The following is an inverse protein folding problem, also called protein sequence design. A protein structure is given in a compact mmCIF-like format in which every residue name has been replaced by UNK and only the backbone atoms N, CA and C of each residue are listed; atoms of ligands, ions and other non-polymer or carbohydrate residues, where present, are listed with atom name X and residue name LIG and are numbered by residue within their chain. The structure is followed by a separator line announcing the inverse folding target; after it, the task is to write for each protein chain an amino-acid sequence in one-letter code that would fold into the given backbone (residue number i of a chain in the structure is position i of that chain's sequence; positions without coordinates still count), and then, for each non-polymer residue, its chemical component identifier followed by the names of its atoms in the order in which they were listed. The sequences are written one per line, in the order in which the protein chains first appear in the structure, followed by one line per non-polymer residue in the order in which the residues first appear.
data_IF_555094778017
#
_entry.id   IF_555094778017
#
_cell.length_a   1.000
_cell.length_b   1.000
_cell.length_c   1.000
_cell.angle_alpha   90.00
_cell.angle_beta   90.00
_cell.angle_gamma   90.00
#
_symmetry.space_group_name_H-M   'P 1'
#
loop_
_entity.id
_entity.type
_entity.pdbx_description
1 polymer ?
#
# COMPACT_ATOMS: atom_id res chain seq x y z
N UNK A 1 -20.12 -7.35 11.79
CA UNK A 1 -21.00 -6.56 10.78
C UNK A 1 -22.24 -7.18 9.55
N UNK A 2 -22.36 -8.47 9.19
CA UNK A 2 -22.87 -9.01 8.63
C UNK A 2 -24.22 -9.28 9.14
N UNK A 3 -24.27 -10.18 10.77
CA UNK A 3 -25.48 -10.13 11.44
C UNK A 3 -26.58 -8.91 11.59
N UNK A 4 -25.75 -8.07 11.55
CA UNK A 4 -26.43 -6.49 11.98
C UNK A 4 -27.19 -6.18 10.69
N UNK A 5 -26.63 -6.15 9.66
CA UNK A 5 -27.23 -5.56 8.08
C UNK A 5 -28.37 -6.84 8.14
N UNK A 6 -28.42 -7.86 8.40
CA UNK A 6 -29.49 -8.56 7.96
C UNK A 6 -30.66 -8.69 8.92
N UNK A 7 -30.30 -7.86 10.20
CA UNK A 7 -31.30 -7.79 11.31
C UNK A 7 -31.75 -6.52 10.84
N UNK A 8 -31.16 -5.65 9.95
CA UNK A 8 -31.75 -4.39 9.58
C UNK A 8 -32.54 -4.70 8.13
N UNK A 9 -32.63 -5.57 7.74
CA UNK A 9 -33.54 -5.52 6.65
C UNK A 9 -32.64 -5.93 5.35
N UNK A 10 -31.46 -5.85 4.82
CA UNK A 10 -30.75 -5.94 3.79
C UNK A 10 -30.73 -7.24 3.92
N UNK A 11 -30.62 -7.20 2.49
CA UNK A 11 -31.01 -8.87 1.65
C UNK A 11 -29.13 -8.84 0.59
N UNK A 12 -28.62 -10.03 1.21
CA UNK A 12 -27.23 -9.92 1.28
C UNK A 12 -27.24 -11.28 -0.24
N UNK A 13 -27.09 -10.69 -1.13
CA UNK A 13 -26.70 -12.18 -2.06
C UNK A 13 -25.05 -12.21 -2.58
N UNK A 14 -24.53 -13.25 -2.21
CA UNK A 14 -23.51 -14.07 -2.61
C UNK A 14 -23.32 -14.86 -4.00
N UNK A 15 -22.09 -14.37 -4.43
CA UNK A 15 -22.01 -15.24 -5.56
C UNK A 15 -22.37 -14.88 -6.62
N UNK A 16 -23.08 -13.54 -6.90
CA UNK A 16 -23.91 -12.93 -7.80
C UNK A 16 -23.15 -12.14 -8.44
N UNK A 17 -22.23 -11.98 -9.14
CA UNK A 17 -21.63 -11.03 -9.76
C UNK A 17 -23.15 -10.27 -11.43
N UNK A 18 -22.97 -8.71 -10.80
CA UNK A 18 -24.10 -7.71 -11.94
C UNK A 18 -23.31 -7.19 -12.77
N UNK A 19 -23.42 -7.43 -13.97
CA UNK A 19 -23.00 -6.66 -15.39
C UNK A 19 -23.34 -5.35 -14.78
N UNK A 20 -22.64 -4.43 -15.29
CA UNK A 20 -23.21 -2.84 -15.74
C UNK A 20 -24.33 -2.88 -16.30
N UNK A 21 -24.61 -3.26 -17.64
CA UNK A 21 -26.21 -3.06 -18.26
C UNK A 21 -27.34 -4.31 -17.31
N UNK A 22 -27.36 -5.13 -16.52
CA UNK A 22 -28.24 -5.95 -15.98
C UNK A 22 -28.65 -4.78 -14.74
N UNK A 23 -27.66 -3.89 -13.96
CA UNK A 23 -27.53 -3.07 -13.27
C UNK A 23 -28.53 -1.89 -13.61
N UNK A 24 -27.71 -1.16 -15.22
CA UNK A 24 -29.13 -0.29 -15.65
C UNK A 24 -30.47 -0.56 -16.36
N UNK A 25 -30.53 -1.71 -16.90
CA UNK A 25 -32.21 -2.13 -16.51
C UNK A 25 -32.42 -2.46 -15.70
N UNK A 26 -32.11 -3.08 -14.16
CA UNK A 26 -32.95 -2.87 -13.14
C UNK A 26 -33.16 -1.59 -12.87
N UNK A 27 -32.67 -0.29 -12.86
CA UNK A 27 -32.88 0.72 -12.25
C UNK A 27 -33.92 1.22 -13.44
N UNK A 28 -33.64 1.14 -14.58
CA UNK A 28 -35.03 1.59 -15.70
C UNK A 28 -35.97 0.90 -15.51
N UNK A 29 -36.15 -0.52 -14.92
CA UNK A 29 -37.17 -1.14 -14.41
C UNK A 29 -37.89 -0.60 -12.80
N UNK A 30 -37.01 0.17 -12.54
CA UNK A 30 -37.86 0.90 -10.98
C UNK A 30 -37.67 -0.36 -10.12
N UNK A 31 -36.77 -0.88 -10.56
CA UNK A 31 -36.64 -1.78 -9.11
C UNK A 31 -36.05 -1.70 -7.87
N UNK A 32 -34.95 -0.28 -8.25
CA UNK A 32 -33.81 0.36 -7.24
C UNK A 32 -34.07 2.26 -7.43
N UNK A 33 -34.19 2.67 -6.54
CA UNK A 33 -34.41 4.04 -6.29
C UNK A 33 -32.81 4.65 -6.69
N UNK A 34 -31.88 3.91 -5.90
CA UNK A 34 -30.17 4.28 -6.26
C UNK A 34 -29.21 3.09 -6.20
N UNK A 35 -28.28 3.44 -6.73
CA UNK A 35 -27.11 2.33 -6.62
C UNK A 35 -25.53 2.64 -6.07
N UNK A 36 -25.97 2.18 -5.43
CA UNK A 36 -24.22 2.20 -4.67
C UNK A 36 -23.02 1.11 -5.21
N UNK A 37 -22.37 1.61 -5.94
CA UNK A 37 -20.89 0.88 -6.52
C UNK A 37 -20.16 0.45 -5.28
N UNK A 38 -20.04 -0.62 -4.88
CA UNK A 38 -18.47 -0.33 -3.93
C UNK A 38 -17.99 -2.15 -3.98
N UNK A 39 -17.39 -2.24 -5.24
CA UNK A 39 -16.90 -3.36 -5.61
C UNK A 39 -15.44 -3.35 -5.43
N UNK A 40 -14.83 -2.34 -3.88
CA UNK A 40 -12.96 -2.53 -4.08
C UNK A 40 -12.43 -1.30 -5.09
N UNK A 41 -11.52 -2.26 -4.73
CA UNK A 41 -10.30 -1.88 -5.92
C UNK A 41 -9.39 -2.96 -5.93
N UNK A 42 -8.19 -3.03 -6.77
CA UNK A 42 -7.32 -3.90 -7.47
C UNK A 42 -5.87 -3.24 -7.09
N UNK A 43 -5.10 -3.28 -6.49
CA UNK A 43 -3.76 -3.10 -6.59
C UNK A 43 -3.37 -2.83 -8.14
N UNK A 44 -2.81 -1.69 -8.33
CA UNK A 44 -2.21 -1.17 -9.70
C UNK A 44 -0.71 -1.38 -9.22
N UNK A 45 -0.27 -2.25 -10.60
CA UNK A 45 1.35 -2.09 -10.68
C UNK A 45 1.85 -1.80 -11.45
N UNK A 46 2.42 -0.51 -11.07
CA UNK A 46 3.75 0.14 -11.75
C UNK A 46 4.34 -0.46 -12.96
N UNK A 47 4.46 -0.07 -13.90
CA UNK A 47 5.28 -1.07 -15.04
C UNK A 47 6.49 -0.94 -14.64
N UNK A 48 7.10 -0.09 -13.88
CA UNK A 48 8.40 0.31 -13.92
C UNK A 48 8.89 -0.60 -12.47
N UNK A 49 8.26 -1.54 -11.40
CA UNK A 49 8.47 -2.45 -10.66
C UNK A 49 8.46 -3.50 -11.66
N UNK A 50 8.34 -3.82 -12.22
CA UNK A 50 7.86 -5.33 -13.14
C UNK A 50 9.83 -6.18 -13.04
N UNK A 51 10.84 -5.69 -13.12
CA UNK A 51 12.27 -6.08 -12.73
C UNK A 51 12.49 -6.06 -11.44
N UNK A 52 11.58 -6.32 -10.37
CA UNK A 52 11.58 -6.63 -8.92
C UNK A 52 11.78 -8.01 -9.05
N UNK A 53 12.75 -8.76 -8.22
CA UNK A 53 13.01 -10.18 -8.00
C UNK A 53 12.28 -10.65 -6.95
N UNK A 54 11.77 -9.89 -6.25
CA UNK A 54 10.19 -9.87 -5.11
C UNK A 54 9.13 -8.77 -5.49
N UNK A 55 8.33 -8.84 -5.34
CA UNK A 55 7.13 -7.77 -5.46
C UNK A 55 5.83 -8.61 -4.92
N UNK A 56 5.68 -7.53 -3.57
CA UNK A 56 4.90 -7.55 -2.54
C UNK A 56 4.16 -6.50 -2.45
N UNK A 57 2.41 -6.72 -2.59
CA UNK A 57 1.56 -5.77 -2.14
C UNK A 57 1.45 -5.76 -0.70
N UNK A 58 1.03 -4.21 -0.57
CA UNK A 58 0.80 -3.99 0.87
C UNK A 58 -0.17 -5.00 1.87
N UNK A 59 -1.52 -5.43 1.36
CA UNK A 59 -2.11 -6.17 1.61
C UNK A 59 -2.06 -7.56 1.72
N UNK A 60 -0.74 -7.99 0.57
CA UNK A 60 -0.32 -9.07 0.73
C UNK A 60 0.54 -9.47 2.22
N UNK A 61 1.12 -8.63 2.38
CA UNK A 61 1.98 -8.31 3.20
C UNK A 61 1.63 -7.79 4.72
N UNK A 62 0.34 -7.60 4.77
CA UNK A 62 -0.57 -7.03 6.10
C UNK A 62 -1.33 -8.36 6.56
N UNK A 63 -1.25 -8.94 5.45
CA UNK A 63 -2.51 -10.28 5.55
C UNK A 63 -1.47 -11.65 5.69
N UNK A 64 -0.48 -10.99 5.71
CA UNK A 64 0.54 -12.50 6.44
C UNK A 64 0.57 -13.42 4.93
N UNK A 65 0.07 -13.18 4.41
CA UNK A 65 0.27 -13.94 2.78
C UNK A 65 1.41 -14.21 2.13
N UNK A 66 2.11 -13.46 2.28
CA UNK A 66 3.51 -13.10 1.68
C UNK A 66 4.67 -12.22 2.52
N UNK A 67 5.93 -12.96 2.82
CA UNK A 67 6.50 -12.68 3.89
C UNK A 67 7.61 -11.37 3.25
N UNK A 68 7.85 -10.17 3.21
CA UNK A 68 8.92 -9.30 3.29
C UNK A 68 10.28 -9.77 3.59
N UNK A 69 11.23 -9.52 2.99
CA UNK A 69 12.95 -10.03 3.26
C UNK A 69 13.24 -8.98 4.26
N UNK A 70 14.21 -8.95 4.63
CA UNK A 70 15.15 -8.04 5.53
C UNK A 70 15.37 -6.56 5.05
N UNK A 71 15.97 -6.58 3.36
CA UNK A 71 16.12 -5.05 3.28
C UNK A 71 14.74 -4.76 2.27
N UNK A 72 13.09 -4.21 2.74
CA UNK A 72 12.71 -4.06 2.19
C UNK A 72 12.30 -2.73 1.97
N UNK A 73 11.96 -2.31 0.60
CA UNK A 73 11.82 -0.66 -0.01
C UNK A 73 10.08 -0.72 -0.22
N UNK A 74 9.62 0.17 0.28
CA UNK A 74 8.03 0.57 -0.13
C UNK A 74 8.08 1.79 -1.10
N UNK A 75 7.91 1.56 -2.06
CA UNK A 75 7.66 2.42 -3.08
C UNK A 75 6.11 3.07 -3.16
N UNK A 76 6.17 4.35 -2.51
CA UNK A 76 4.86 5.40 -2.41
C UNK A 76 4.74 5.80 -0.68
N UNK A 77 5.01 6.80 -0.36
CA UNK A 77 4.60 7.36 0.86
C UNK A 77 3.46 7.62 1.35
N UNK A 78 2.43 7.30 0.26
CA UNK A 78 0.87 7.42 1.31
C UNK A 78 0.71 6.58 2.68
N UNK A 79 -0.63 6.81 2.68
CA UNK A 79 -1.58 6.31 4.52
C UNK A 79 -0.90 5.00 4.25
N UNK A 80 -1.26 3.83 2.85
CA UNK A 80 -1.13 2.22 2.80
C UNK A 80 0.32 2.76 3.35
N UNK A 81 1.40 3.11 2.36
CA UNK A 81 2.72 2.80 2.66
C UNK A 81 3.08 2.80 3.83
N UNK A 82 2.79 3.95 4.49
CA UNK A 82 3.35 4.38 6.17
C UNK A 82 2.56 3.46 6.99
N UNK A 83 1.62 2.90 6.87
CA UNK A 83 0.82 1.67 7.80
C UNK A 83 1.71 1.00 7.39
N UNK A 84 2.05 0.39 6.06
CA UNK A 84 2.89 -1.24 6.54
C UNK A 84 3.96 -1.08 6.53
N UNK A 85 5.13 0.28 6.58
CA UNK A 85 6.13 0.50 6.95
C UNK A 85 6.00 0.74 8.25
N UNK A 86 5.21 0.78 9.31
CA UNK A 86 4.83 1.08 10.66
C UNK A 86 5.30 -0.85 11.18
N UNK A 87 3.90 -1.23 9.92
CA UNK A 87 3.80 -3.26 10.57
C UNK A 87 4.94 -3.62 10.60
N UNK A 88 6.12 -3.66 9.28
CA UNK A 88 6.95 -4.43 9.03
C UNK A 88 8.67 -3.97 9.83
N UNK A 89 8.19 -2.93 10.34
CA UNK A 89 9.55 -1.78 11.19
C UNK A 89 9.15 -2.57 12.52
N UNK A 90 10.69 -3.21 12.90
CA UNK A 90 10.74 -3.41 14.29
C UNK A 90 11.43 -2.43 14.73
N UNK A 91 11.15 -2.67 16.26
CA UNK A 91 11.42 -1.06 17.42
C UNK A 91 13.28 -1.56 16.84
N UNK A 92 13.77 -0.29 17.06
CA UNK A 92 14.83 -0.10 16.90
C UNK A 92 16.06 -0.83 18.69
N UNK A 93 15.45 -1.10 19.88
CA UNK A 93 15.74 -1.79 20.46
C UNK A 93 16.23 -3.12 20.94
N UNK A 94 15.12 -3.73 19.49
CA UNK A 94 15.98 -5.03 19.51
C UNK A 94 17.37 -4.95 17.98
N UNK A 95 18.18 -4.91 18.69
CA UNK A 95 19.40 -4.90 18.23
C UNK A 95 19.47 -6.88 17.63
N UNK A 96 18.50 -6.67 17.48
CA UNK A 96 18.47 -8.47 16.51
C UNK A 96 18.93 -8.19 15.33
N UNK A 97 20.38 -8.65 14.59
CA UNK A 97 21.21 -8.49 13.72
C UNK A 97 19.91 -9.31 12.19
N UNK A 98 18.89 -10.18 12.41
CA UNK A 98 17.64 -9.90 11.59
C UNK A 98 16.62 -8.68 11.57
N UNK A 99 16.42 -7.06 12.24
CA UNK A 99 15.96 -6.72 11.82
C UNK A 99 15.92 -6.26 10.64
N UNK A 100 14.31 -6.01 10.22
CA UNK A 100 14.49 -5.71 8.94
C UNK A 100 14.47 -4.60 8.81
N UNK A 101 15.32 -3.56 7.80
CA UNK A 101 15.54 -2.66 7.10
C UNK A 101 14.34 -1.82 6.27
N UNK A 102 13.87 -0.93 6.82
CA UNK A 102 12.53 -0.63 6.12
C UNK A 102 13.20 0.70 5.24
N UNK A 103 12.73 0.84 4.34
CA UNK A 103 12.95 2.25 3.01
C UNK A 103 11.86 2.84 2.51
N UNK A 104 11.08 3.74 2.82
CA UNK A 104 10.17 4.51 2.05
C UNK A 104 10.61 5.36 0.82
N UNK A 105 10.24 5.22 -0.29
CA UNK A 105 11.05 6.08 -1.87
C UNK A 105 8.91 6.65 -1.82
N UNK A 106 9.43 8.10 -1.11
CA UNK A 106 8.44 8.81 -2.03
C UNK A 106 8.71 10.11 -3.21
N UNK A 107 7.75 10.04 -4.12
CA UNK A 107 8.16 11.06 -5.48
C UNK A 107 7.54 12.31 -4.55
N UNK A 108 6.30 12.99 -4.45
CA UNK A 108 6.32 14.15 -3.31
C UNK A 108 7.54 14.30 -2.53
N UNK A 109 6.72 15.76 -1.43
CA UNK A 109 8.23 16.37 -0.89
C UNK A 109 7.99 16.16 0.72
N UNK A 110 6.32 14.82 0.68
CA UNK A 110 6.00 14.92 2.48
C UNK A 110 5.83 13.43 1.94
N UNK A 111 5.36 12.54 3.31
CA UNK A 111 4.46 11.68 3.02
C UNK A 111 3.62 11.62 3.89
N UNK A 112 2.52 10.92 3.84
CA UNK A 112 1.02 10.40 4.34
C UNK A 112 0.07 12.03 3.94
N UNK A 113 0.80 12.73 3.30
CA UNK A 113 -0.33 13.96 3.45
C UNK A 113 -1.71 13.53 2.79
N UNK A 114 -2.46 12.59 2.44
CA UNK A 114 -4.05 12.30 2.57
C UNK A 114 -4.49 12.12 3.99
N UNK A 115 -3.48 12.13 5.25
CA UNK A 115 -3.96 12.22 6.55
C UNK A 115 -3.83 14.01 7.23
N UNK A 116 -5.03 14.37 7.15
CA UNK A 116 -4.89 15.93 7.03
C UNK A 116 -5.23 16.49 8.72
N UNK A 117 -5.70 14.77 9.59
CA UNK A 117 -5.26 15.11 10.92
C UNK A 117 -4.38 15.30 11.81
N UNK A 118 -4.43 15.99 13.18
CA UNK A 118 -3.25 15.89 14.19
C UNK A 118 -2.34 14.46 14.55
N UNK A 119 -3.13 13.36 13.88
CA UNK A 119 -2.74 11.81 13.90
C UNK A 119 -1.61 11.88 12.68
N UNK A 120 -1.59 12.32 11.71
CA UNK A 120 -0.29 12.57 10.72
C UNK A 120 1.08 12.44 11.71
N UNK A 121 1.70 13.77 12.16
CA UNK A 121 3.04 13.62 12.95
C UNK A 121 3.17 12.57 13.96
N UNK A 122 1.63 11.84 14.51
CA UNK A 122 2.38 11.04 15.43
C UNK A 122 2.45 9.73 14.41
N UNK A 123 2.22 9.89 13.35
CA UNK A 123 2.36 8.14 12.61
C UNK A 123 3.92 8.18 12.20
N UNK A 124 4.13 9.27 11.35
CA UNK A 124 5.58 9.69 11.13
C UNK A 124 6.67 9.28 12.08
N UNK A 125 6.52 10.16 13.59
CA UNK A 125 7.11 10.33 14.45
C UNK A 125 7.55 8.48 14.59
N UNK A 126 6.53 8.02 15.01
CA UNK A 126 6.26 6.38 15.08
C UNK A 126 7.26 5.54 14.18
N UNK A 127 7.06 5.76 13.35
CA UNK A 127 7.95 5.30 11.81
C UNK A 127 9.55 5.49 11.95
N UNK A 128 9.57 6.59 11.90
CA UNK A 128 11.07 6.87 12.40
C UNK A 128 11.83 6.52 13.93
N UNK A 129 10.98 6.29 14.69
CA UNK A 129 11.76 5.92 16.03
C UNK A 129 11.56 4.44 15.90
N UNK A 130 10.71 3.46 14.65
CA UNK A 130 11.08 2.44 14.37
C UNK A 130 12.73 2.22 13.46
N UNK A 131 13.34 3.36 13.42
CA UNK A 131 14.14 2.80 12.06
C UNK A 131 13.93 2.99 10.65
N UNK A 132 12.41 3.55 10.42
CA UNK A 132 12.22 3.37 9.03
C UNK A 132 13.01 4.57 8.22
N UNK A 133 13.57 4.05 7.20
CA UNK A 133 14.41 5.45 6.49
C UNK A 133 13.60 5.70 5.35
N UNK A 134 13.18 7.60 5.41
CA UNK A 134 12.03 7.92 4.65
C UNK A 134 12.39 8.93 3.59
N UNK A 135 12.68 8.81 2.37
CA UNK A 135 13.48 9.50 1.13
C UNK A 135 12.21 10.01 0.64
N UNK A 136 12.18 11.48 0.31
CA UNK A 136 10.94 12.15 -0.03
C UNK A 136 11.70 12.92 -1.41
N UNK A 137 10.72 13.47 -2.31
CA UNK A 137 11.34 13.91 -3.43
C UNK A 137 12.13 12.71 -4.34
N UNK A 138 11.78 11.92 -4.15
CA UNK A 138 12.87 10.63 -4.71
C UNK A 138 11.63 9.58 -6.02
N UNK A 139 11.81 9.89 -6.84
CA UNK A 139 11.08 9.13 -8.07
C UNK A 139 11.26 8.00 -8.37
N UNK A 140 10.97 6.94 -7.78
CA UNK A 140 11.56 5.70 -8.87
C UNK A 140 11.41 5.38 -10.23
N UNK A 141 12.48 5.41 -10.79
CA UNK A 141 12.56 4.92 -12.06
C UNK A 141 12.29 3.55 -13.18
N UNK A 142 13.22 2.70 -12.08
CA UNK A 142 13.02 1.61 -12.53
C UNK A 142 13.36 0.64 -11.55
N UNK A 143 13.42 -0.61 -11.02
CA UNK A 143 13.91 -1.87 -10.88
C UNK A 143 14.44 -2.86 -11.64
N UNK A 144 15.44 -3.57 -11.26
CA UNK A 144 16.22 -4.57 -11.60
C UNK A 144 16.87 -5.32 -10.93
N UNK A 145 16.25 -6.36 -10.65
CA UNK A 145 16.70 -7.41 -9.82
C UNK A 145 16.93 -7.37 -8.32
N UNK A 146 17.76 -6.93 -7.94
CA UNK A 146 18.06 -6.11 -6.46
C UNK A 146 18.17 -4.87 -6.01
N UNK A 147 18.21 -3.74 -7.27
CA UNK A 147 18.27 -2.71 -7.52
C UNK A 147 17.24 -1.86 -7.33
N UNK A 148 16.99 -0.55 -7.29
CA UNK A 148 16.53 0.47 -7.28
C UNK A 148 16.51 1.85 -7.57
N UNK A 149 16.71 2.23 -9.03
CA UNK A 149 17.23 3.56 -9.58
C UNK A 149 15.86 4.51 -9.29
N UNK A 150 16.31 5.70 -8.79
CA UNK A 150 15.12 6.41 -8.43
C UNK A 150 16.24 8.34 -8.77
N UNK A 151 15.52 9.02 -9.27
CA UNK A 151 15.67 10.21 -9.29
C UNK A 151 15.27 11.15 -8.08
N UNK A 152 16.51 12.11 -7.59
CA UNK A 152 16.36 13.11 -6.85
C UNK A 152 16.89 14.15 -7.16
N UNK A 153 16.59 15.32 -6.81
CA UNK A 153 17.60 16.57 -6.67
C UNK A 153 17.89 16.60 -8.40
N UNK A 154 17.30 16.30 -9.73
CA UNK A 154 17.63 15.82 -10.87
C UNK A 154 18.96 15.04 -10.77
N UNK A 155 19.25 14.36 -9.93
CA UNK A 155 20.27 12.92 -9.98
C UNK A 155 19.77 12.06 -9.82
N UNK A 156 20.50 10.96 -10.24
CA UNK A 156 20.10 9.62 -10.41
C UNK A 156 20.99 9.13 -9.12
N UNK A 157 20.21 8.06 -8.35
CA UNK A 157 20.54 7.47 -7.10
C UNK A 157 20.06 5.93 -7.06
N UNK A 158 21.02 5.37 -6.40
CA UNK A 158 20.08 3.54 -6.41
C UNK A 158 20.46 3.02 -5.44
N UNK A 159 19.46 1.89 -4.72
CA UNK A 159 19.43 1.89 -4.03
C UNK A 159 19.47 -0.30 -4.06
N UNK A 160 20.31 -0.97 -3.46
CA UNK A 160 20.96 -2.46 -3.84
C UNK A 160 20.73 -3.15 -2.85
N UNK A 161 20.75 -4.52 -3.05
CA UNK A 161 20.71 -5.58 -1.73
C UNK A 161 19.43 -5.54 -1.62
N UNK A 162 18.44 -5.08 -2.43
CA UNK A 162 16.98 -5.00 -1.83
C UNK A 162 15.89 -6.32 -2.23
N UNK A 163 15.42 -6.74 -0.86
CA UNK A 163 15.17 -7.95 -1.07
C UNK A 163 14.01 -8.51 -1.35
N UNK A 164 12.88 -7.28 -1.05
CA UNK A 164 11.35 -6.68 -1.26
C UNK A 164 11.33 -5.63 -1.71
N UNK A 165 10.72 -5.59 -3.10
CA UNK A 165 9.96 -4.21 -2.97
C UNK A 165 8.28 -4.57 -2.57
N UNK A 166 8.21 -3.49 -2.27
CA UNK A 166 6.39 -3.51 -1.58
C UNK A 166 5.77 -2.04 -2.30
N UNK A 167 4.86 -2.25 -1.77
CA UNK A 167 3.70 -0.76 -2.94
C UNK A 167 2.35 -0.86 -2.59
#
# INVERSE_FOLDING_TARGET
MIKKAERAGVNIMTNCELSAQEIASQVKAGKYDKVIIATGGEPIVPAFLNGANRLVSAWDALEGKQKCGVNTVIVGGGLVGVETADFLAHPIKDLNPRSRKVTILEMLPAIATEERSSFRPLMIDRILKKGVDVITSAKVISVDGDTIKYEKDGKCHYIRGVDTVER
#
